data_IF_879854785171
#
_entry.id   IF_879854785171
#
_cell.length_a   1.000
_cell.length_b   1.000
_cell.length_c   1.000
_cell.angle_alpha   90.00
_cell.angle_beta   90.00
_cell.angle_gamma   90.00
#
_symmetry.space_group_name_H-M   'P 1'
#
loop_
_entity.id
_entity.type
_entity.pdbx_description
1 polymer ?
#
# COMPACT_ATOMS: atom_id res chain seq x y z
N UNK A 1 32.47 48.03 16.04
CA UNK A 1 32.10 47.15 16.55
C UNK A 1 30.71 46.84 17.08
N UNK A 2 29.47 45.92 16.57
CA UNK A 2 28.35 46.04 17.24
C UNK A 2 28.25 45.39 18.36
N UNK A 3 27.74 45.98 19.29
CA UNK A 3 27.30 45.44 20.70
C UNK A 3 25.84 44.55 20.91
N UNK A 4 25.79 43.22 20.99
CA UNK A 4 24.74 42.59 21.36
C UNK A 4 24.51 42.07 22.59
N UNK A 5 22.52 42.61 22.58
CA UNK A 5 22.22 42.06 24.07
C UNK A 5 22.52 40.48 24.10
N UNK A 6 23.07 39.95 25.54
CA UNK A 6 22.93 38.51 25.26
C UNK A 6 22.45 38.42 27.36
N UNK A 7 21.53 37.09 27.15
CA UNK A 7 21.62 36.70 28.68
C UNK A 7 22.26 36.26 29.47
N UNK A 8 23.06 37.07 30.56
CA UNK A 8 24.05 36.13 31.91
C UNK A 8 23.63 34.85 31.58
N UNK A 9 25.01 33.67 31.04
CA UNK A 9 25.37 32.66 31.16
C UNK A 9 24.01 32.13 29.82
N UNK A 10 23.77 32.33 28.80
CA UNK A 10 23.37 31.89 27.54
C UNK A 10 24.60 32.39 26.37
N UNK A 11 25.49 31.34 26.28
CA UNK A 11 26.02 31.14 24.62
C UNK A 11 25.11 31.30 23.30
N UNK A 12 24.80 32.63 22.67
CA UNK A 12 24.02 32.26 21.99
C UNK A 12 24.69 31.97 20.42
N UNK A 13 24.17 31.28 19.30
CA UNK A 13 24.91 31.60 18.29
C UNK A 13 24.53 32.69 17.44
N UNK A 14 25.46 32.81 16.36
CA UNK A 14 24.91 34.21 15.48
C UNK A 14 24.16 34.25 14.89
N UNK A 15 23.78 33.02 14.52
CA UNK A 15 22.04 32.77 13.73
C UNK A 15 20.98 33.05 14.37
N UNK A 16 21.17 32.99 16.40
CA UNK A 16 19.84 33.76 16.72
C UNK A 16 19.63 34.92 17.64
N UNK A 17 20.96 35.79 16.61
CA UNK A 17 20.69 37.53 16.99
C UNK A 17 20.04 37.68 16.51
N UNK A 18 18.74 38.31 16.90
CA UNK A 18 17.90 39.55 15.89
C UNK A 18 18.39 40.94 15.96
N UNK A 19 17.25 41.37 15.31
CA UNK A 19 17.34 43.06 15.69
C UNK A 19 16.90 42.99 16.99
N UNK A 20 15.95 42.95 17.79
CA UNK A 20 15.24 43.37 19.00
C UNK A 20 16.89 43.40 19.58
N UNK A 21 17.86 42.68 19.59
CA UNK A 21 18.87 42.41 20.93
C UNK A 21 19.97 42.96 20.02
N UNK A 22 20.01 43.53 19.31
CA UNK A 22 20.54 44.86 19.25
C UNK A 22 19.93 46.55 19.37
N UNK A 23 19.09 46.29 19.22
CA UNK A 23 17.95 47.65 19.66
C UNK A 23 18.15 47.62 21.21
N UNK A 24 17.62 46.22 21.83
CA UNK A 24 17.62 46.69 23.40
C UNK A 24 19.33 46.92 23.55
N UNK A 25 20.32 46.67 23.33
CA UNK A 25 21.98 46.68 23.61
C UNK A 25 21.86 48.42 23.23
N UNK A 26 21.28 48.78 22.11
CA UNK A 26 21.48 50.33 21.79
C UNK A 26 20.75 51.50 22.43
N UNK A 27 19.74 50.93 22.94
CA UNK A 27 18.72 51.17 24.14
C UNK A 27 19.34 51.37 25.35
N UNK A 28 20.10 50.74 26.16
CA UNK A 28 20.50 50.55 27.46
C UNK A 28 21.90 51.14 27.01
N UNK A 29 22.41 51.94 26.01
CA UNK A 29 23.62 52.64 25.74
C UNK A 29 23.07 54.09 25.82
N UNK A 30 22.13 54.33 25.97
CA UNK A 30 21.11 55.55 25.23
C UNK A 30 20.69 56.00 26.85
N UNK A 31 20.03 55.09 27.20
CA UNK A 31 19.20 55.27 28.18
C UNK A 31 20.68 55.78 29.55
N UNK A 32 21.65 54.98 29.36
CA UNK A 32 22.44 55.29 30.51
C UNK A 32 23.60 56.84 30.06
N UNK A 33 23.75 56.96 28.98
CA UNK A 33 24.14 58.64 28.52
C UNK A 33 22.71 59.60 28.84
N UNK A 34 21.46 59.47 28.57
CA UNK A 34 20.69 60.35 28.71
C UNK A 34 20.76 60.22 30.57
N UNK A 35 20.82 59.61 31.32
CA UNK A 35 20.31 59.59 32.59
C UNK A 35 21.86 60.55 33.18
N UNK A 36 22.82 60.15 32.57
CA UNK A 36 24.11 61.08 33.38
C UNK A 36 23.81 62.24 33.10
N UNK A 37 23.21 62.64 32.06
CA UNK A 37 22.76 64.26 31.72
C UNK A 37 21.86 65.13 32.27
N UNK A 38 21.26 64.23 33.10
CA UNK A 38 19.64 64.75 33.79
C UNK A 38 20.44 64.79 35.20
N UNK A 39 20.15 66.31 35.92
CA UNK A 39 20.80 66.34 36.89
C UNK A 39 20.07 66.31 38.16
N UNK A 40 18.46 65.84 38.00
CA UNK A 40 17.42 65.78 38.25
C UNK A 40 17.33 64.14 38.83
N UNK A 41 17.42 63.80 40.68
CA UNK A 41 17.58 62.80 41.00
C UNK A 41 16.31 61.89 41.17
N UNK A 42 15.20 62.71 40.99
CA UNK A 42 14.13 62.80 40.73
C UNK A 42 13.84 61.70 39.28
N UNK A 43 14.22 62.77 38.39
CA UNK A 43 13.90 62.47 37.25
C UNK A 43 15.05 61.11 36.84
N UNK A 44 15.80 61.12 37.47
CA UNK A 44 16.84 59.91 37.50
C UNK A 44 16.18 58.25 38.02
N UNK A 45 15.29 58.68 38.52
CA UNK A 45 14.26 57.38 39.39
C UNK A 45 13.95 57.37 38.39
N UNK A 46 12.75 58.06 37.63
CA UNK A 46 11.63 57.63 36.98
C UNK A 46 12.62 57.00 35.77
N UNK A 47 13.28 57.46 34.97
CA UNK A 47 14.26 56.91 33.92
C UNK A 47 14.63 55.23 33.91
N UNK A 48 15.03 55.49 35.28
CA UNK A 48 15.61 53.74 35.67
C UNK A 48 13.81 52.83 36.29
N UNK A 49 13.10 53.38 36.54
CA UNK A 49 12.05 52.81 36.20
C UNK A 49 11.16 52.14 34.77
N UNK A 50 11.25 53.37 34.46
CA UNK A 50 11.13 52.92 32.66
C UNK A 50 11.74 52.07 32.01
N UNK A 51 13.18 52.04 32.08
CA UNK A 51 14.33 51.94 31.15
C UNK A 51 14.22 50.52 31.86
N UNK A 52 14.15 50.23 32.81
CA UNK A 52 13.68 48.59 33.64
C UNK A 52 12.53 47.52 33.18
N UNK A 53 11.72 48.28 33.43
CA UNK A 53 10.09 47.98 32.67
C UNK A 53 10.48 47.56 30.47
N UNK A 54 10.95 48.66 30.19
CA UNK A 54 10.93 48.70 28.68
C UNK A 54 12.06 47.43 28.64
N UNK A 55 13.52 47.16 29.10
CA UNK A 55 14.41 45.96 29.11
C UNK A 55 13.36 44.88 29.40
N UNK A 56 13.02 44.53 30.29
CA UNK A 56 12.31 43.42 31.10
C UNK A 56 10.92 42.82 29.49
N UNK A 57 10.36 43.94 29.31
CA UNK A 57 9.33 43.93 28.22
C UNK A 57 10.33 42.95 26.97
N UNK A 58 10.92 43.92 26.44
CA UNK A 58 11.89 43.51 25.09
C UNK A 58 12.41 42.30 25.46
N UNK A 59 13.24 41.72 26.83
CA UNK A 59 13.69 40.93 27.32
C UNK A 59 13.24 39.43 26.87
N UNK A 60 11.70 39.77 27.27
CA UNK A 60 10.41 38.71 27.20
C UNK A 60 10.13 38.45 25.91
N UNK A 61 10.31 39.18 25.08
CA UNK A 61 10.12 39.40 23.57
C UNK A 61 11.08 38.41 23.18
N UNK A 62 11.81 38.92 23.22
CA UNK A 62 12.84 37.69 22.45
C UNK A 62 13.57 36.75 23.37
N UNK A 63 12.90 36.22 24.18
CA UNK A 63 12.99 35.59 24.48
C UNK A 63 11.75 34.16 23.61
N UNK A 64 9.95 34.80 23.73
CA UNK A 64 9.66 34.23 22.98
C UNK A 64 9.48 34.32 21.94
N UNK A 65 10.49 34.67 20.76
CA UNK A 65 10.49 34.96 19.50
C UNK A 65 11.67 33.86 19.30
N UNK A 66 12.52 33.86 20.31
CA UNK A 66 13.53 32.30 20.10
C UNK A 66 12.61 31.31 20.68
N UNK A 67 11.78 31.20 21.41
CA UNK A 67 10.89 29.62 21.58
C UNK A 67 9.76 29.62 20.25
N UNK A 68 9.29 30.56 20.05
CA UNK A 68 8.56 30.22 18.57
C UNK A 68 9.21 29.77 17.78
N UNK A 69 10.73 30.09 17.32
CA UNK A 69 11.27 29.87 15.94
C UNK A 69 12.02 28.29 16.37
N UNK A 70 12.19 27.68 17.37
CA UNK A 70 12.56 26.53 18.15
C UNK A 70 11.28 25.66 17.69
N UNK A 71 9.99 25.83 18.33
CA UNK A 71 8.66 24.90 17.87
C UNK A 71 8.91 25.01 16.47
N UNK A 72 9.07 26.24 15.53
CA UNK A 72 8.86 26.27 14.09
C UNK A 72 10.07 25.03 13.05
N UNK A 73 11.24 25.09 13.72
CA UNK A 73 12.23 24.25 13.60
C UNK A 73 11.98 22.51 13.92
N UNK A 74 10.72 22.28 15.12
CA UNK A 74 10.87 21.03 15.60
C UNK A 74 9.68 20.58 14.75
N UNK A 75 8.21 21.53 14.34
CA UNK A 75 7.32 20.85 13.69
C UNK A 75 7.99 20.77 12.05
N UNK A 76 8.43 21.72 11.56
CA UNK A 76 9.27 21.16 10.65
C UNK A 76 9.88 19.71 10.22
N UNK A 77 10.84 19.31 11.01
CA UNK A 77 11.51 18.03 11.43
C UNK A 77 10.32 17.11 11.69
N UNK A 78 9.15 16.93 12.25
CA UNK A 78 7.97 16.15 12.79
C UNK A 78 7.10 15.60 11.14
N UNK A 79 7.42 16.99 10.43
CA UNK A 79 6.44 16.49 9.09
C UNK A 79 7.29 16.57 8.44
N UNK A 80 8.30 16.41 8.45
CA UNK A 80 9.22 15.27 7.16
C UNK A 80 9.81 14.16 8.08
N UNK A 81 9.50 13.73 9.03
CA UNK A 81 9.57 12.37 9.18
C UNK A 81 8.30 11.65 9.06
N UNK A 82 7.27 12.14 9.59
CA UNK A 82 5.59 12.11 8.97
C UNK A 82 5.76 11.61 7.35
N UNK A 83 6.56 12.61 6.34
CA UNK A 83 6.41 12.36 5.04
C UNK A 83 7.21 10.89 4.83
N UNK A 84 7.88 10.63 5.53
CA UNK A 84 8.80 9.91 5.25
C UNK A 84 7.95 8.89 5.87
N UNK A 85 7.58 8.61 6.76
CA UNK A 85 6.74 7.52 7.08
C UNK A 85 5.70 7.03 6.14
N UNK A 86 4.91 8.09 5.98
CA UNK A 86 3.65 7.76 4.88
C UNK A 86 4.10 7.12 3.83
N UNK A 87 5.53 7.40 3.25
CA UNK A 87 6.17 6.96 2.31
C UNK A 87 6.84 5.58 1.99
N UNK A 88 7.02 5.39 3.05
CA UNK A 88 7.59 3.93 3.62
C UNK A 88 6.35 2.97 3.71
N UNK A 89 5.09 3.57 4.05
CA UNK A 89 3.76 3.06 4.12
C UNK A 89 3.02 2.50 2.96
N UNK A 90 3.03 3.81 2.11
CA UNK A 90 2.62 3.36 0.51
C UNK A 90 3.77 2.29 -0.27
N UNK A 91 4.82 1.94 0.05
CA UNK A 91 5.69 1.24 -0.70
C UNK A 91 5.29 -0.07 0.05
N UNK A 92 4.75 -0.30 1.17
CA UNK A 92 4.72 -1.72 2.08
C UNK A 92 3.17 -2.17 1.75
N UNK A 93 2.45 -0.97 0.94
CA UNK A 93 0.65 -0.97 0.53
C UNK A 93 0.81 -1.87 -0.65
N UNK A 94 1.85 -1.25 -1.46
CA UNK A 94 1.87 -1.81 -2.56
C UNK A 94 2.61 -3.24 -2.61
N UNK A 95 3.58 -3.34 -1.75
CA UNK A 95 4.19 -5.35 -1.98
C UNK A 95 3.01 -6.20 -0.89
N UNK A 96 2.28 -5.46 -0.26
CA UNK A 96 1.02 -6.57 0.21
C UNK A 96 -0.03 -6.34 -0.84
N UNK A 97 -0.10 -5.30 -1.46
CA UNK A 97 -1.16 -5.57 -2.96
C UNK A 97 -1.05 -6.44 -3.76
N UNK A 98 0.64 -6.61 -4.00
CA UNK A 98 1.33 -7.67 -5.16
C UNK A 98 1.29 -9.22 -4.60
N UNK A 99 1.95 -8.78 -3.02
CA UNK A 99 1.59 -10.48 -2.41
C UNK A 99 0.69 -11.11 -2.57
N UNK A 100 -0.57 -10.40 -2.15
CA UNK A 100 -1.96 -10.76 -2.08
C UNK A 100 -2.58 -11.21 -3.23
N UNK A 101 -2.25 -10.62 -4.66
CA UNK A 101 -2.91 -10.72 -5.94
C UNK A 101 -1.89 -12.44 -6.26
N UNK A 102 -1.02 -12.76 -5.51
CA UNK A 102 0.25 -13.78 -5.92
C UNK A 102 -0.81 -15.09 -5.34
N UNK A 103 -1.05 -14.96 -4.09
CA UNK A 103 -1.71 -15.68 -3.45
C UNK A 103 -2.89 -16.00 -3.74
N UNK A 104 -3.80 -15.53 -4.12
CA UNK A 104 -4.99 -15.43 -4.96
C UNK A 104 -4.76 -16.14 -6.45
N UNK A 105 -3.64 -15.52 -6.87
CA UNK A 105 -3.49 -16.85 -7.83
C UNK A 105 -3.21 -18.57 -7.76
N UNK A 106 -2.19 -18.31 -6.48
CA UNK A 106 -1.75 -19.98 -6.08
C UNK A 106 -3.27 -20.36 -5.47
N UNK A 107 -3.74 -20.08 -5.20
CA UNK A 107 -4.87 -20.51 -4.45
C UNK A 107 -6.01 -21.19 -5.57
N UNK A 108 -6.02 -20.59 -6.75
CA UNK A 108 -6.82 -21.03 -8.24
C UNK A 108 -6.18 -22.04 -8.55
N UNK A 109 -4.89 -22.14 -8.95
CA UNK A 109 -4.11 -23.21 -9.55
C UNK A 109 -4.13 -24.60 -8.64
N UNK A 110 -3.94 -24.20 -6.74
CA UNK A 110 -3.92 -25.33 -6.20
C UNK A 110 -5.33 -26.31 -6.21
N UNK A 111 -6.39 -25.29 -6.45
CA UNK A 111 -7.96 -26.09 -6.46
C UNK A 111 -8.58 -26.36 -7.97
N UNK A 112 -7.39 -26.03 -9.12
CA UNK A 112 -7.46 -26.96 -10.14
C UNK A 112 -6.62 -28.04 -10.20
N UNK A 113 -5.47 -28.06 -9.71
CA UNK A 113 -4.66 -29.50 -9.33
C UNK A 113 -5.60 -30.15 -8.65
N UNK A 114 -6.27 -30.26 -7.34
CA UNK A 114 -7.21 -30.64 -6.73
C UNK A 114 -7.99 -31.49 -7.38
N UNK A 115 -9.00 -30.59 -8.68
CA UNK A 115 -10.03 -31.06 -9.30
C UNK A 115 -9.30 -32.07 -10.38
N UNK A 116 -8.35 -31.52 -10.80
CA UNK A 116 -7.17 -32.61 -11.72
C UNK A 116 -7.61 -34.26 -11.17
N UNK A 117 -6.36 -33.84 -9.52
CA UNK A 117 -6.34 -34.97 -9.16
C UNK A 117 -7.33 -36.01 -8.28
N UNK A 118 -8.76 -34.98 -8.21
CA UNK A 118 -9.83 -35.95 -8.11
C UNK A 118 -9.87 -36.57 -9.63
N UNK A 119 -9.94 -36.14 -10.62
CA UNK A 119 -10.51 -36.51 -12.03
C UNK A 119 -9.89 -37.82 -12.09
N UNK A 120 -8.85 -38.07 -12.01
CA UNK A 120 -7.41 -39.03 -12.44
C UNK A 120 -7.77 -39.70 -11.76
N UNK A 121 -8.01 -40.13 -10.32
CA UNK A 121 -8.34 -41.01 -9.08
C UNK A 121 -9.86 -41.67 -9.43
N UNK A 122 -10.58 -41.12 -10.36
CA UNK A 122 -11.92 -41.55 -10.50
C UNK A 122 -11.52 -42.12 -12.35
N UNK A 123 -10.43 -42.13 -12.69
CA UNK A 123 -10.29 -42.58 -14.11
C UNK A 123 -9.87 -43.74 -13.92
N UNK A 124 -8.46 -43.73 -12.83
CA UNK A 124 -8.15 -45.16 -12.55
C UNK A 124 -8.82 -46.09 -11.72
N UNK A 125 -9.92 -45.51 -10.99
CA UNK A 125 -11.22 -46.25 -10.52
C UNK A 125 -12.06 -47.16 -11.71
N UNK A 126 -12.13 -46.27 -12.74
CA UNK A 126 -12.83 -46.80 -13.68
C UNK A 126 -12.24 -47.82 -14.65
N UNK A 127 -11.10 -47.88 -14.45
CA UNK A 127 -10.62 -49.01 -15.83
C UNK A 127 -10.23 -49.73 -14.66
N UNK A 128 -9.60 -50.00 -13.89
CA UNK A 128 -9.79 -51.21 -12.64
C UNK A 128 -10.78 -51.75 -12.50
N UNK A 129 -12.27 -51.15 -12.64
CA UNK A 129 -13.91 -51.88 -12.80
C UNK A 129 -13.52 -52.42 -14.20
N UNK A 130 -13.51 -51.59 -14.90
CA UNK A 130 -13.37 -52.51 -16.57
C UNK A 130 -12.49 -53.73 -16.80
N UNK A 131 -11.35 -53.65 -16.31
CA UNK A 131 -10.48 -54.51 -16.11
C UNK A 131 -11.08 -55.86 -15.16
N UNK A 132 -11.89 -55.68 -14.11
CA UNK A 132 -12.79 -56.21 -13.33
C UNK A 132 -14.15 -57.13 -14.10
N UNK A 133 -15.07 -56.12 -14.45
CA UNK A 133 -15.95 -56.81 -15.75
C UNK A 133 -15.03 -57.68 -17.16
N UNK A 134 -14.24 -57.03 -17.64
CA UNK A 134 -13.23 -58.01 -18.59
C UNK A 134 -13.34 -59.73 -18.25
N UNK A 135 -12.56 -59.52 -17.04
CA UNK A 135 -12.50 -60.68 -16.41
C UNK A 135 -13.87 -61.50 -16.20
N UNK A 136 -14.64 -60.69 -15.50
CA UNK A 136 -15.60 -61.74 -15.35
C UNK A 136 -16.48 -61.96 -16.74
N UNK A 137 -16.18 -61.62 -18.01
CA UNK A 137 -16.93 -61.94 -19.25
C UNK A 137 -15.80 -62.79 -19.41
N UNK A 138 -14.41 -63.08 -19.65
CA UNK A 138 -14.10 -63.66 -19.72
C UNK A 138 -14.23 -65.31 -19.15
N UNK A 139 -14.36 -65.23 -18.20
CA UNK A 139 -14.45 -66.42 -16.88
C UNK A 139 -15.89 -66.89 -17.09
N UNK A 140 -17.02 -65.75 -17.47
CA UNK A 140 -18.24 -66.16 -18.00
C UNK A 140 -18.35 -67.71 -19.34
N UNK A 141 -17.62 -66.57 -20.52
CA UNK A 141 -17.84 -67.49 -21.11
C UNK A 141 -17.11 -68.45 -21.27
N UNK A 142 -15.92 -68.66 -20.62
CA UNK A 142 -15.42 -70.49 -20.52
C UNK A 142 -16.47 -71.06 -20.08
N UNK A 143 -17.09 -71.09 -18.94
CA UNK A 143 -17.77 -71.54 -18.20
C UNK A 143 -19.46 -71.81 -19.23
N UNK A 144 -19.51 -71.22 -20.14
CA UNK A 144 -20.57 -70.94 -21.16
C UNK A 144 -19.91 -71.14 -22.69
N UNK A 145 -19.14 -72.02 -23.17
CA UNK A 145 -19.00 -72.01 -24.41
C UNK A 145 -19.70 -71.84 -26.01
N UNK A 146 -21.02 -72.75 -25.48
CA UNK A 146 -22.11 -73.15 -26.23
C UNK A 146 -22.80 -71.57 -26.53
N UNK A 147 -22.61 -70.79 -25.83
CA UNK A 147 -23.53 -69.71 -26.12
C UNK A 147 -23.31 -68.72 -26.94
N UNK A 148 -24.28 -67.72 -27.40
CA UNK A 148 -23.81 -67.22 -28.23
C UNK A 148 -23.89 -65.48 -28.01
N UNK A 149 -22.53 -64.65 -28.01
CA UNK A 149 -22.95 -63.02 -27.46
C UNK A 149 -23.99 -62.13 -28.01
N UNK A 150 -24.81 -61.77 -27.26
CA UNK A 150 -26.12 -61.29 -28.23
C UNK A 150 -25.63 -59.42 -27.59
N UNK A 151 -25.31 -58.65 -28.21
CA UNK A 151 -25.20 -57.32 -27.80
C UNK A 151 -26.64 -56.25 -27.90
N UNK A 152 -26.99 -56.10 -26.94
CA UNK A 152 -28.30 -55.06 -27.03
C UNK A 152 -27.77 -53.69 -26.89
N UNK A 153 -29.06 -52.82 -26.70
CA UNK A 153 -28.91 -51.11 -27.14
C UNK A 153 -28.19 -50.41 -26.46
N UNK A 154 -27.67 -51.33 -24.61
CA UNK A 154 -27.29 -50.91 -23.23
C UNK A 154 -25.70 -51.76 -23.39
N UNK A 155 -25.69 -52.21 -24.46
CA UNK A 155 -24.43 -53.15 -24.54
C UNK A 155 -22.86 -51.78 -24.53
N UNK A 156 -21.80 -51.83 -23.89
CA UNK A 156 -20.87 -51.29 -24.22
C UNK A 156 -20.49 -50.78 -25.35
N UNK A 157 -20.00 -51.70 -26.57
CA UNK A 157 -20.03 -51.46 -27.89
C UNK A 157 -20.94 -50.69 -28.06
N UNK A 158 -22.32 -50.84 -27.91
CA UNK A 158 -23.20 -49.40 -28.39
C UNK A 158 -23.43 -48.40 -27.61
N UNK A 159 -22.77 -47.87 -26.32
CA UNK A 159 -22.70 -46.71 -25.49
C UNK A 159 -21.36 -46.70 -26.09
N UNK A 160 -20.23 -47.04 -26.71
CA UNK A 160 -19.04 -46.20 -26.86
C UNK A 160 -19.44 -45.54 -28.16
N UNK A 161 -20.10 -46.13 -29.29
CA UNK A 161 -20.95 -45.10 -30.27
C UNK A 161 -21.41 -44.40 -29.96
N UNK A 162 -22.31 -44.32 -28.85
CA UNK A 162 -23.39 -42.89 -28.95
C UNK A 162 -22.87 -42.05 -28.16
N UNK A 163 -21.60 -42.34 -26.89
CA UNK A 163 -20.59 -41.21 -26.34
C UNK A 163 -19.66 -40.88 -27.28
N UNK A 164 -19.17 -41.81 -28.57
CA UNK A 164 -18.90 -41.24 -29.64
C UNK A 164 -19.48 -39.73 -30.58
N UNK A 165 -20.57 -40.15 -30.90
CA UNK A 165 -21.63 -38.99 -31.34
C UNK A 165 -21.73 -37.57 -30.59
N UNK A 166 -22.12 -38.11 -29.04
CA UNK A 166 -22.02 -36.64 -28.29
C UNK A 166 -20.85 -36.19 -27.88
N UNK A 167 -19.27 -36.48 -27.69
CA UNK A 167 -18.63 -35.37 -28.05
C UNK A 167 -18.13 -35.15 -29.11
N UNK A 168 -18.78 -35.79 -30.20
CA UNK A 168 -18.49 -35.15 -31.87
C UNK A 168 -19.30 -33.85 -31.63
N UNK A 169 -20.53 -33.58 -30.75
CA UNK A 169 -21.55 -32.48 -30.85
C UNK A 169 -20.74 -31.69 -29.70
N UNK A 170 -20.55 -32.24 -28.75
CA UNK A 170 -19.86 -31.12 -27.65
C UNK A 170 -18.79 -30.77 -28.47
N UNK A 171 -18.15 -31.01 -29.08
CA UNK A 171 -16.75 -30.40 -30.09
C UNK A 171 -17.30 -29.36 -30.83
N UNK A 172 -18.26 -29.34 -31.41
CA UNK A 172 -18.97 -28.46 -32.10
C UNK A 172 -19.40 -27.13 -31.36
N UNK A 173 -20.05 -27.25 -29.98
CA UNK A 173 -20.96 -26.70 -29.71
C UNK A 173 -19.28 -25.54 -29.46
N UNK A 174 -18.25 -25.88 -28.63
CA UNK A 174 -17.30 -25.49 -27.79
C UNK A 174 -16.56 -24.34 -29.04
N UNK A 175 -16.67 -25.07 -30.46
CA UNK A 175 -16.09 -24.40 -31.73
C UNK A 175 -17.02 -23.29 -32.11
N UNK A 176 -18.55 -23.11 -32.00
CA UNK A 176 -18.99 -22.11 -32.45
C UNK A 176 -19.03 -21.16 -30.85
N UNK A 177 -18.74 -21.64 -29.84
CA UNK A 177 -18.84 -20.45 -28.53
C UNK A 177 -17.34 -19.89 -29.32
N UNK A 178 -16.35 -20.47 -29.14
CA UNK A 178 -15.09 -19.72 -29.37
C UNK A 178 -14.99 -18.51 -30.57
N UNK A 179 -15.70 -18.86 -31.88
CA UNK A 179 -16.33 -17.97 -32.75
C UNK A 179 -17.20 -16.64 -32.26
N UNK A 180 -18.08 -16.99 -31.17
CA UNK A 180 -19.00 -16.32 -31.29
C UNK A 180 -18.01 -15.20 -29.89
N UNK A 181 -17.28 -15.80 -29.16
CA UNK A 181 -16.41 -15.06 -28.15
C UNK A 181 -15.54 -14.13 -29.20
N UNK A 182 -14.48 -14.34 -30.09
CA UNK A 182 -14.43 -13.66 -31.22
C UNK A 182 -14.84 -12.38 -31.94
N UNK A 183 -15.96 -13.03 -31.89
CA UNK A 183 -16.54 -11.91 -32.68
C UNK A 183 -16.82 -10.79 -31.65
N UNK A 184 -17.60 -10.94 -30.82
CA UNK A 184 -18.05 -10.13 -29.58
C UNK A 184 -16.70 -9.57 -29.27
N UNK A 185 -15.22 -10.01 -28.89
CA UNK A 185 -14.24 -9.24 -28.92
C UNK A 185 -13.94 -7.81 -30.12
N UNK A 186 -14.11 -8.45 -31.44
CA UNK A 186 -14.04 -7.10 -32.25
C UNK A 186 -15.09 -6.30 -31.78
N UNK A 187 -16.00 -6.78 -31.76
CA UNK A 187 -17.14 -5.44 -31.74
C UNK A 187 -17.01 -5.12 -30.65
N UNK A 188 -16.38 -5.49 -29.51
CA UNK A 188 -16.43 -4.53 -27.70
C UNK A 188 -14.70 -3.38 -29.22
N UNK A 189 -13.68 -3.70 -29.51
CA UNK A 189 -12.62 -3.19 -29.94
C UNK A 189 -13.44 -2.03 -30.72
N UNK A 190 -14.32 -2.38 -32.26
CA UNK A 190 -14.88 -1.31 -32.81
C UNK A 190 -15.86 0.07 -31.99
N UNK A 191 -16.27 -0.69 -31.22
CA UNK A 191 -16.85 0.52 -30.03
C UNK A 191 -16.06 1.18 -29.46
N UNK A 192 -15.10 0.69 -28.78
CA UNK A 192 -13.99 1.25 -28.85
C UNK A 192 -13.01 2.70 -29.28
N UNK A 193 -13.09 2.38 -30.35
CA UNK A 193 -12.45 3.28 -31.35
C UNK A 193 -13.70 4.31 -32.17
N UNK A 194 -14.60 4.17 -31.76
CA UNK A 194 -15.61 5.38 -31.76
C UNK A 194 -16.25 6.64 -31.03
N UNK A 195 -15.31 6.56 -29.80
CA UNK A 195 -15.45 7.12 -28.67
C UNK A 195 -14.07 8.08 -28.39
#
# INVERSE_FOLDING_TARGET
>A
SVRVWCPKGVKRLPKDITELDVVLSEFEKIAADYKQRVDSNTCRKAIDGFCSGFKDQLADLITEVQKLKNVKRKNAKVLTDINKKRQQLLQVCEELTGTEQQLKQLQREYAQLQERESSLRHATQFLTDLKELQQNCLDYREENPKEKAVYGTSSLPALLVESRRILGAERHFQNINTRLQEALHVQREELSKKH
#
